data_IF_963789110058
#
_entry.id   IF_963789110058
#
_cell.length_a   1.000
_cell.length_b   1.000
_cell.length_c   1.000
_cell.angle_alpha   90.00
_cell.angle_beta   90.00
_cell.angle_gamma   90.00
#
_symmetry.space_group_name_H-M   'P 1'
#
loop_
_entity.id
_entity.type
_entity.pdbx_description
1 polymer ?
#
# COMPACT_ATOMS: atom_id res chain seq x y z
N UNK A 1 -7.69 -0.16 -1.43
CA UNK A 1 -6.44 -0.10 -1.84
C UNK A 1 -6.28 0.42 -3.27
N UNK A 2 -5.22 0.24 -4.62
CA UNK A 2 -5.71 1.36 -5.72
C UNK A 2 -6.86 -0.09 -6.47
N UNK A 3 -8.03 0.37 -7.11
CA UNK A 3 -8.48 -0.08 -7.77
C UNK A 3 -7.70 -1.02 -9.06
N UNK A 4 -6.39 -0.73 -9.48
CA UNK A 4 -5.55 -1.60 -10.51
C UNK A 4 -4.90 -2.72 -9.88
N UNK A 5 -4.32 -1.92 -8.17
CA UNK A 5 -4.21 -3.57 -7.56
C UNK A 5 -5.29 -4.37 -7.09
N UNK A 6 -6.12 -4.30 -7.11
CA UNK A 6 -7.21 -5.24 -6.67
C UNK A 6 -7.73 -5.78 -8.09
N UNK A 7 -8.19 -5.11 -8.93
CA UNK A 7 -8.30 -5.75 -10.44
C UNK A 7 -6.80 -7.13 -10.78
N UNK A 8 -6.14 -6.26 -10.62
CA UNK A 8 -4.56 -7.50 -11.06
C UNK A 8 -4.67 -8.44 -10.15
N UNK A 9 -4.84 -8.33 -8.31
CA UNK A 9 -5.03 -9.38 -7.91
C UNK A 9 -6.00 -10.58 -7.86
N UNK A 10 -7.08 -9.90 -8.18
CA UNK A 10 -8.25 -10.52 -8.36
C UNK A 10 -7.87 -11.33 -10.17
N UNK A 11 -7.44 -10.79 -10.44
CA UNK A 11 -6.93 -11.66 -12.03
C UNK A 11 -5.71 -12.79 -11.70
N UNK A 12 -5.19 -12.69 -10.57
CA UNK A 12 -4.34 -13.91 -10.44
C UNK A 12 -4.58 -14.98 -9.67
N UNK A 13 -5.68 -14.74 -8.52
CA UNK A 13 -6.26 -15.81 -7.92
C UNK A 13 -7.72 -16.55 -8.66
N UNK A 14 -7.78 -17.18 -9.78
CA UNK A 14 -8.54 -17.61 -10.21
C UNK A 14 -9.71 -17.93 -8.74
N UNK A 15 -11.43 -18.13 -9.73
CA UNK A 15 -11.86 -19.46 -10.18
C UNK A 15 -12.73 -18.93 -11.22
N UNK A 16 -13.50 -19.91 -12.09
CA UNK A 16 -14.69 -20.06 -12.97
C UNK A 16 -15.03 -21.42 -12.68
N UNK A 17 -16.07 -21.61 -12.73
CA UNK A 17 -16.39 -22.75 -13.50
C UNK A 17 -18.26 -22.66 -13.89
N UNK A 18 -18.07 -21.86 -15.15
CA UNK A 18 -19.19 -21.22 -15.95
C UNK A 18 -19.74 -22.90 -16.92
N UNK A 19 -20.64 -23.64 -16.31
CA UNK A 19 -21.33 -24.72 -16.54
C UNK A 19 -21.23 -25.50 -15.10
N UNK A 20 -21.68 -24.64 -14.10
CA UNK A 20 -21.02 -25.36 -12.77
C UNK A 20 -20.73 -24.85 -11.64
N UNK A 21 -20.94 -23.25 -11.53
CA UNK A 21 -19.82 -21.98 -11.20
C UNK A 21 -19.97 -21.56 -9.99
N UNK A 22 -18.26 -20.68 -9.59
CA UNK A 22 -18.16 -19.53 -8.90
C UNK A 22 -17.14 -18.66 -9.56
N UNK A 23 -17.69 -17.46 -9.99
CA UNK A 23 -17.69 -16.56 -10.43
C UNK A 23 -18.05 -15.20 -10.65
N UNK A 24 -17.40 -13.70 -10.30
CA UNK A 24 -17.87 -12.22 -11.31
C UNK A 24 -17.25 -12.55 -12.46
N UNK A 25 -18.04 -11.30 -13.08
CA UNK A 25 -18.40 -11.17 -14.36
C UNK A 25 -17.77 -10.78 -15.38
N UNK A 26 -16.23 -11.07 -15.65
CA UNK A 26 -15.11 -11.56 -16.88
C UNK A 26 -14.96 -13.37 -16.40
N UNK A 27 -15.23 -13.90 -15.92
CA UNK A 27 -14.19 -15.25 -14.97
C UNK A 27 -13.34 -14.93 -14.05
N UNK A 28 -14.05 -13.94 -12.80
CA UNK A 28 -12.94 -13.59 -11.84
C UNK A 28 -13.54 -12.73 -10.88
N UNK A 29 -13.22 -13.58 -9.20
CA UNK A 29 -14.61 -12.88 -8.10
C UNK A 29 -13.75 -11.86 -6.92
N UNK A 30 -14.32 -10.69 -6.67
CA UNK A 30 -15.68 -9.88 -6.62
C UNK A 30 -15.68 -8.57 -6.81
N UNK A 31 -15.73 -7.75 -7.74
CA UNK A 31 -15.68 -6.22 -7.96
C UNK A 31 -16.44 -5.30 -7.77
N UNK A 32 -17.87 -6.06 -6.84
CA UNK A 32 -19.29 -4.61 -6.61
C UNK A 32 -18.89 -3.41 -5.93
N UNK A 33 -17.80 -2.83 -5.17
CA UNK A 33 -17.74 -1.87 -5.05
C UNK A 33 -17.56 -0.38 -6.20
N UNK A 34 -17.43 -0.57 -7.65
CA UNK A 34 -17.27 -0.47 -8.50
C UNK A 34 -17.84 -0.32 -9.78
N UNK A 35 -17.99 1.39 -10.63
CA UNK A 35 -19.19 1.47 -11.50
C UNK A 35 -18.90 0.92 -12.51
N UNK A 36 -19.71 0.22 -13.74
CA UNK A 36 -19.40 -0.52 -14.46
C UNK A 36 -18.57 0.60 -15.68
N UNK A 37 -18.89 1.93 -15.51
CA UNK A 37 -18.28 2.83 -16.58
C UNK A 37 -16.64 2.92 -16.16
N UNK A 38 -16.32 2.62 -14.82
CA UNK A 38 -14.87 3.24 -13.76
C UNK A 38 -13.85 1.82 -14.50
N UNK A 39 -14.92 0.52 -14.60
CA UNK A 39 -14.11 -1.14 -14.70
C UNK A 39 -13.80 -0.89 -16.35
N UNK A 40 -14.51 -0.33 -17.57
CA UNK A 40 -14.81 -0.88 -18.78
C UNK A 40 -13.43 0.24 -18.85
N UNK A 41 -13.45 1.71 -18.37
CA UNK A 41 -12.24 2.53 -18.46
C UNK A 41 -11.01 2.36 -17.93
N UNK A 42 -10.87 1.66 -17.31
CA UNK A 42 -9.61 0.82 -16.47
C UNK A 42 -9.40 -0.15 -17.27
N UNK A 43 -10.48 -1.32 -17.44
CA UNK A 43 -9.69 -2.32 -18.21
C UNK A 43 -9.48 -1.83 -19.61
N UNK A 44 -9.38 -0.61 -20.60
CA UNK A 44 -9.41 -0.20 -21.70
C UNK A 44 -7.65 0.34 -21.46
N UNK A 45 -7.75 0.49 -20.33
CA UNK A 45 -6.20 1.43 -20.41
C UNK A 45 -5.30 0.21 -20.23
N UNK A 46 -5.52 -1.46 -18.95
CA UNK A 46 -4.65 -2.31 -19.13
C UNK A 46 -4.24 -2.46 -20.66
N UNK A 47 -5.25 -2.41 -21.37
CA UNK A 47 -4.99 -2.64 -22.66
C UNK A 47 -4.20 -1.95 -23.17
N UNK A 48 -4.39 -0.68 -23.47
CA UNK A 48 -2.94 0.44 -23.77
C UNK A 48 -2.16 0.20 -23.22
N UNK A 49 -1.87 0.11 -22.30
CA UNK A 49 -0.58 0.32 -21.40
C UNK A 49 0.26 -1.38 -21.64
N UNK A 50 -0.72 -1.86 -22.33
CA UNK A 50 0.19 -3.55 -22.68
C UNK A 50 0.06 -4.64 -21.51
N UNK A 51 -0.66 -4.24 -20.16
CA UNK A 51 -0.94 -5.17 -19.43
C UNK A 51 -1.53 -6.53 -19.18
N UNK A 52 -2.51 -6.27 -19.95
CA UNK A 52 -3.66 -7.49 -20.38
C UNK A 52 -3.67 -7.68 -22.09
N UNK A 53 -3.50 -9.01 -22.28
CA UNK A 53 -3.53 -9.08 -23.89
C UNK A 53 -5.33 -9.66 -24.03
N UNK A 54 -5.64 -10.02 -24.87
CA UNK A 54 -7.15 -10.47 -25.13
C UNK A 54 -6.45 -11.84 -26.18
N UNK A 55 -6.93 -13.21 -25.89
CA UNK A 55 -7.34 -14.13 -26.32
C UNK A 55 -8.25 -15.02 -26.05
N UNK A 56 -8.91 -16.16 -27.15
CA UNK A 56 -10.22 -16.76 -27.46
C UNK A 56 -10.58 -17.14 -25.94
N UNK A 57 -10.03 -17.14 -25.39
CA UNK A 57 -10.75 -17.92 -23.66
C UNK A 57 -10.63 -16.70 -22.95
N UNK A 58 -10.12 -15.92 -23.07
CA UNK A 58 -10.53 -14.45 -21.84
C UNK A 58 -9.10 -13.10 -21.99
N UNK A 59 -8.41 -12.84 -21.23
CA UNK A 59 -7.89 -12.25 -20.52
C UNK A 59 -6.70 -12.19 -20.08
N UNK A 60 -5.59 -12.21 -20.62
CA UNK A 60 -4.27 -12.64 -20.03
C UNK A 60 -3.05 -11.87 -19.93
N UNK A 61 -2.55 -11.65 -18.57
CA UNK A 61 -1.39 -10.79 -18.05
C UNK A 61 -0.70 -11.16 -18.85
N UNK A 62 0.53 -9.82 -19.56
CA UNK A 62 1.36 -9.77 -19.71
C UNK A 62 2.80 -10.33 -18.99
N UNK A 63 4.06 -10.51 -20.02
CA UNK A 63 5.76 -10.06 -19.35
C UNK A 63 5.45 -8.86 -18.33
N UNK A 64 5.03 -7.70 -19.18
CA UNK A 64 5.18 -6.43 -19.24
C UNK A 64 3.77 -5.81 -17.71
N UNK A 65 2.39 -6.52 -17.48
CA UNK A 65 1.85 -6.89 -16.66
C UNK A 65 2.58 -7.75 -15.27
N UNK A 66 2.89 -8.45 -15.64
CA UNK A 66 3.81 -9.36 -13.96
C UNK A 66 4.93 -8.48 -13.88
N UNK A 67 5.38 -7.59 -14.65
CA UNK A 67 6.90 -6.86 -13.96
C UNK A 67 5.76 -5.60 -13.57
N UNK A 68 4.87 -5.22 -13.80
CA UNK A 68 4.06 -4.04 -12.89
C UNK A 68 3.38 -4.68 -11.83
N UNK A 69 3.12 -5.79 -11.71
CA UNK A 69 2.58 -6.52 -10.47
C UNK A 69 3.72 -6.60 -9.46
N UNK A 70 5.03 -6.99 -9.99
CA UNK A 70 6.01 -7.60 -9.20
C UNK A 70 6.99 -6.05 -8.46
N UNK A 71 6.86 -5.36 -9.35
CA UNK A 71 7.33 -3.74 -8.81
C UNK A 71 6.15 -3.08 -7.59
N UNK A 72 4.89 -3.72 -8.09
CA UNK A 72 3.86 -3.32 -7.07
C UNK A 72 3.87 -3.63 -5.48
N UNK A 73 3.93 -5.53 -5.85
CA UNK A 73 4.19 -6.05 -4.53
C UNK A 73 5.64 -6.16 -4.05
N UNK A 74 6.44 -5.44 -4.67
CA UNK A 74 7.96 -4.95 -4.13
C UNK A 74 7.76 -3.87 -3.61
N UNK A 75 6.61 -3.06 -3.57
CA UNK A 75 6.18 -1.64 -3.19
C UNK A 75 6.03 -1.72 -1.60
N UNK A 76 6.72 -1.17 -0.89
CA UNK A 76 6.46 -1.17 0.48
C UNK A 76 5.19 -0.97 0.89
N UNK A 77 5.06 -2.17 2.43
CA UNK A 77 3.67 -2.06 2.62
C UNK A 77 2.82 -1.58 3.20
N UNK A 78 2.07 -1.28 2.94
CA UNK A 78 0.91 0.09 3.34
C UNK A 78 0.02 -0.18 4.07
N UNK A 79 0.26 0.13 5.28
CA UNK A 79 -0.78 0.08 6.74
C UNK A 79 -1.56 1.00 6.66
N UNK A 80 -2.57 0.42 7.34
CA UNK A 80 -4.16 1.00 7.71
C UNK A 80 -4.04 2.20 8.86
N UNK A 81 -4.73 3.16 8.75
CA UNK A 81 -4.83 4.15 9.86
C UNK A 81 -5.08 3.89 11.22
N UNK A 82 -4.35 3.97 12.06
CA UNK A 82 -4.78 4.05 13.35
C UNK A 82 -6.01 5.21 13.62
N UNK A 83 -7.14 4.14 14.39
CA UNK A 83 -8.14 4.87 14.91
C UNK A 83 -7.83 5.54 16.02
N UNK A 84 -6.85 6.77 16.58
CA UNK A 84 -6.71 7.27 17.40
C UNK A 84 -6.73 8.68 17.32
N UNK A 85 -8.21 9.48 17.44
CA UNK A 85 -8.43 10.70 17.57
C UNK A 85 -7.71 11.76 18.81
N UNK A 86 -7.82 11.31 19.64
CA UNK A 86 -7.42 12.03 20.83
C UNK A 86 -6.25 11.85 21.67
N UNK A 87 -5.40 10.74 20.94
CA UNK A 87 -3.90 10.52 21.54
C UNK A 87 -2.45 11.16 22.04
N UNK A 88 -2.29 11.51 22.92
CA UNK A 88 -1.33 12.65 23.55
C UNK A 88 0.09 12.35 22.43
N UNK A 89 0.72 13.63 21.96
CA UNK A 89 1.85 13.35 21.24
C UNK A 89 2.81 13.81 21.74
N UNK A 90 3.23 12.32 22.23
CA UNK A 90 4.08 12.12 23.31
C UNK A 90 5.01 11.21 22.79
N UNK A 91 4.81 10.53 20.93
CA UNK A 91 6.71 10.28 21.28
C UNK A 91 7.00 11.15 20.00
N UNK A 92 8.26 11.37 19.94
CA UNK A 92 8.90 11.86 19.19
C UNK A 92 10.33 10.41 18.04
N UNK A 93 10.20 10.63 16.78
CA UNK A 93 10.53 9.76 15.83
C UNK A 93 11.50 10.50 15.11
N UNK A 94 12.91 9.89 15.60
CA UNK A 94 13.89 10.53 14.30
C UNK A 94 14.26 9.47 13.46
N UNK A 95 14.55 9.74 12.47
CA UNK A 95 15.64 8.70 11.07
C UNK A 95 16.39 9.78 10.92
N UNK A 96 17.83 8.84 10.41
CA UNK A 96 18.53 9.18 9.74
C UNK A 96 18.90 7.75 8.34
N UNK A 97 18.06 7.86 7.47
CA UNK A 97 18.16 6.78 6.54
C UNK A 97 18.85 7.24 5.24
N UNK A 98 19.91 6.67 4.86
CA UNK A 98 20.75 6.48 3.97
C UNK A 98 20.47 7.31 2.59
N UNK A 99 21.43 8.36 1.70
CA UNK A 99 20.45 9.09 0.47
C UNK A 99 19.94 7.83 -0.53
N UNK A 100 20.98 6.72 -0.34
CA UNK A 100 20.31 5.64 -1.79
C UNK A 100 19.27 5.06 -1.43
N UNK A 101 18.45 4.55 0.33
CA UNK A 101 17.21 4.65 0.26
C UNK A 101 16.37 5.33 0.46
N UNK A 102 16.14 6.34 -0.48
CA UNK A 102 15.34 7.48 -0.87
C UNK A 102 13.76 6.95 -0.43
N UNK A 103 13.20 5.47 -1.30
CA UNK A 103 11.74 5.41 -1.65
C UNK A 103 11.37 4.88 0.06
N UNK A 104 12.20 4.34 1.18
CA UNK A 104 12.37 3.71 2.23
C UNK A 104 11.57 5.36 3.32
N UNK A 105 12.85 6.21 3.08
CA UNK A 105 12.50 7.39 3.08
C UNK A 105 10.77 8.22 3.19
N UNK A 106 10.94 8.50 1.88
CA UNK A 106 9.49 8.87 1.48
C UNK A 106 7.83 7.89 2.25
N UNK A 107 8.56 7.13 1.67
CA UNK A 107 7.79 5.99 2.42
C UNK A 107 7.69 5.79 3.78
N UNK A 108 8.46 5.84 4.70
CA UNK A 108 8.04 6.35 6.04
C UNK A 108 7.98 7.79 6.15
N UNK A 109 8.07 8.45 5.72
CA UNK A 109 7.09 9.95 5.71
C UNK A 109 5.79 10.23 5.60
N UNK A 110 5.20 9.21 4.65
CA UNK A 110 4.17 8.95 4.02
C UNK A 110 3.31 8.27 5.19
N UNK A 111 3.61 7.14 5.85
CA UNK A 111 3.37 6.83 6.87
C UNK A 111 3.02 7.04 8.52
N UNK A 112 4.15 7.82 8.36
CA UNK A 112 4.39 8.93 9.67
C UNK A 112 3.15 10.11 9.34
N UNK A 113 2.92 10.85 8.64
CA UNK A 113 1.73 11.65 8.29
C UNK A 113 0.64 10.83 7.89
N UNK A 114 0.49 9.50 7.73
CA UNK A 114 -0.86 8.90 7.93
C UNK A 114 -1.60 8.30 8.90
N UNK A 115 -0.07 8.09 10.25
CA UNK A 115 -0.84 8.06 11.37
C UNK A 115 -0.85 9.54 12.46
N UNK A 116 -0.65 10.40 11.44
CA UNK A 116 -1.08 11.65 12.35
C UNK A 116 -0.06 12.10 12.99
N UNK A 117 1.11 12.08 12.75
CA UNK A 117 2.53 12.11 13.08
C UNK A 117 2.65 13.79 12.34
N UNK A 118 3.61 15.03 13.52
CA UNK A 118 3.67 16.26 12.70
C UNK A 118 5.34 16.37 12.24
N UNK A 119 5.77 17.07 11.25
CA UNK A 119 7.03 16.90 11.29
C UNK A 119 7.25 18.38 12.23
N UNK A 120 8.42 17.97 12.62
CA UNK A 120 8.88 19.14 13.56
C UNK A 120 9.95 20.11 12.17
N UNK A 121 10.92 18.89 11.94
CA UNK A 121 12.14 18.93 11.35
C UNK A 121 12.55 17.89 10.75
N UNK A 122 13.33 18.33 9.25
CA UNK A 122 13.68 17.17 8.07
C UNK A 122 13.68 16.08 9.06
N UNK A 123 13.21 14.96 8.65
CA UNK A 123 13.04 13.66 9.32
C UNK A 123 13.07 13.62 11.30
N UNK A 124 12.73 14.80 11.95
CA UNK A 124 12.42 15.01 13.27
C UNK A 124 10.81 14.76 12.76
N UNK A 125 9.81 13.94 13.56
CA UNK A 125 8.58 14.09 13.85
C UNK A 125 8.34 13.30 14.88
N UNK A 126 6.91 14.22 15.59
CA UNK A 126 6.46 13.63 16.89
C UNK A 126 4.73 13.56 16.67
N UNK A 127 4.11 12.27 17.33
CA UNK A 127 2.94 12.20 17.09
C UNK A 127 2.35 11.04 18.50
N UNK A 128 1.21 10.13 17.78
CA UNK A 128 0.95 9.71 19.01
C UNK A 128 1.32 8.54 19.19
N UNK A 129 1.32 7.79 20.76
CA UNK A 129 1.53 6.47 20.93
C UNK A 129 0.82 5.80 21.49
N UNK A 130 0.82 4.70 20.59
CA UNK A 130 1.99 3.80 20.12
C UNK A 130 2.09 3.86 18.84
N UNK A 131 3.40 3.43 18.05
CA UNK A 131 3.12 2.89 16.11
C UNK A 131 2.72 1.53 16.31
N UNK A 132 1.94 1.26 15.46
CA UNK A 132 1.49 -0.16 15.00
C UNK A 132 2.58 -1.30 15.26
N UNK A 133 1.71 -2.67 15.96
CA UNK A 133 2.86 -3.30 15.77
C UNK A 133 3.58 -4.01 14.79
N UNK A 134 2.41 -4.24 13.82
CA UNK A 134 3.05 -5.04 12.42
C UNK A 134 3.93 -3.76 11.42
N UNK A 135 3.63 -2.02 11.98
CA UNK A 135 4.42 -1.25 11.19
C UNK A 135 5.89 -1.32 11.86
N UNK A 136 6.09 -1.65 13.25
CA UNK A 136 7.54 -1.97 13.87
C UNK A 136 7.72 -3.20 13.99
N UNK A 137 7.29 -4.19 13.20
CA UNK A 137 7.68 -5.47 12.67
C UNK A 137 8.35 -5.47 11.39
N UNK A 138 7.52 -4.47 10.79
CA UNK A 138 8.00 -4.76 9.20
C UNK A 138 9.10 -3.43 9.04
N UNK A 139 9.11 -2.61 9.84
CA UNK A 139 10.73 -1.97 10.30
C UNK A 139 11.98 -2.73 10.83
N UNK A 140 11.67 -3.89 10.86
CA UNK A 140 12.75 -4.77 11.08
C UNK A 140 12.87 -5.85 9.96
N UNK A 141 11.98 -6.38 9.07
CA UNK A 141 11.94 -7.03 7.92
C UNK A 141 13.13 -6.24 6.57
N UNK A 142 12.45 -4.88 6.46
CA UNK A 142 13.31 -4.23 5.85
C UNK A 142 14.77 -3.70 6.53
N UNK A 143 14.86 -4.12 7.75
CA UNK A 143 15.89 -3.67 8.35
C UNK A 143 16.36 -2.15 8.45
N UNK A 144 15.13 -1.25 8.36
CA UNK A 144 14.96 0.01 8.46
C UNK A 144 14.87 0.59 9.98
N UNK A 145 14.85 -0.25 10.85
CA UNK A 145 14.59 0.44 12.17
C UNK A 145 16.02 0.26 12.98
N UNK A 146 17.35 0.09 12.33
CA UNK A 146 18.84 0.28 12.76
C UNK A 146 18.77 1.96 12.34
N UNK A 147 18.00 2.33 11.78
CA UNK A 147 18.11 4.14 11.28
C UNK A 147 16.87 4.72 11.69
N UNK A 148 16.30 4.24 12.62
CA UNK A 148 15.33 4.88 13.37
C UNK A 148 15.24 5.01 14.88
N UNK A 149 15.40 6.47 15.89
CA UNK A 149 15.64 6.01 17.07
C UNK A 149 13.97 6.62 17.48
N UNK A 150 13.53 6.14 18.65
CA UNK A 150 12.09 6.63 19.12
C UNK A 150 12.13 7.26 20.91
N UNK A 151 11.79 8.18 21.09
CA UNK A 151 11.92 8.99 22.05
C UNK A 151 10.64 9.03 23.03
N UNK A 152 10.16 8.52 24.16
CA UNK A 152 8.86 9.23 24.75
C UNK A 152 9.19 10.34 25.65
N UNK A 153 8.29 11.52 24.97
CA UNK A 153 8.26 12.77 25.82
C UNK A 153 7.18 12.43 27.08
N UNK A 154 8.14 13.32 28.17
CA UNK A 154 7.47 13.64 29.62
C UNK A 154 5.80 14.13 29.22
N UNK A 155 6.00 15.90 28.29
CA UNK A 155 4.84 16.56 28.31
C UNK A 155 4.87 16.15 26.60
N UNK A 156 2.96 16.03 26.14
CA UNK A 156 2.94 15.98 25.16
C UNK A 156 3.40 17.44 24.45
N UNK A 157 3.52 17.01 23.14
CA UNK A 157 3.94 18.33 22.09
C UNK A 157 2.40 19.08 21.86
N UNK A 158 2.45 20.43 22.02
CA UNK A 158 1.66 21.90 22.09
C UNK A 158 2.23 22.22 20.74
N UNK A 159 1.33 22.64 19.72
CA UNK A 159 2.11 23.62 18.84
C UNK A 159 1.07 24.35 18.53
#
# INVERSE_FOLDING_TARGET
MSIVGEILRELWDKEIKYKGMSVNLFGIPRLGIYSKRTLRSTVDRLFKDKLVRKELNGFIITINGKKYLKKKEDSLKSFSKLPIKDSSKNLLVMFDVPVAQKAEREWLRFHLKKFGYIMIQKSVWVGPSPLPTDFLLYLKEIKLKNYIKTFKLTNPYKK
#
